data_IF_813777311875
#
_entry.id   IF_813777311875
#
_cell.length_a   1.000
_cell.length_b   1.000
_cell.length_c   1.000
_cell.angle_alpha   90.00
_cell.angle_beta   90.00
_cell.angle_gamma   90.00
#
_symmetry.space_group_name_H-M   'P 1'
#
loop_
_entity.id
_entity.type
_entity.pdbx_description
1 polymer ?
#
# COMPACT_ATOMS: atom_id res chain seq x y z
N UNK A 1 13.67 17.90 -13.32
CA UNK A 1 13.70 17.05 -13.07
C UNK A 1 14.42 15.68 -14.55
N UNK A 2 14.70 14.49 -13.98
CA UNK A 2 15.36 13.69 -14.42
C UNK A 2 14.51 13.11 -15.12
N UNK A 3 14.58 12.69 -16.45
CA UNK A 3 14.01 12.01 -17.46
C UNK A 3 14.02 10.80 -17.36
N UNK A 4 15.04 10.23 -17.36
CA UNK A 4 16.07 8.56 -17.25
C UNK A 4 15.22 8.12 -16.24
N UNK A 5 15.44 8.75 -14.49
CA UNK A 5 14.51 8.65 -13.91
C UNK A 5 13.44 8.10 -13.71
N UNK A 6 12.67 9.07 -14.43
CA UNK A 6 10.77 8.91 -14.93
C UNK A 6 11.17 7.98 -15.31
N UNK A 7 11.63 7.45 -16.96
CA UNK A 7 11.36 5.87 -17.35
C UNK A 7 11.90 5.09 -16.73
N UNK A 8 12.99 5.41 -15.56
CA UNK A 8 13.03 4.02 -14.53
C UNK A 8 11.87 3.48 -14.48
N UNK A 9 11.41 4.63 -13.55
CA UNK A 9 10.13 4.54 -12.80
C UNK A 9 8.71 3.77 -13.88
N UNK A 10 8.48 4.25 -14.72
CA UNK A 10 7.70 3.77 -15.46
C UNK A 10 7.73 2.03 -16.33
N UNK A 11 9.16 2.40 -16.63
CA UNK A 11 9.01 0.99 -16.51
C UNK A 11 8.92 -0.12 -15.74
N UNK A 12 8.91 -0.03 -14.35
CA UNK A 12 8.49 -0.60 -13.10
C UNK A 12 7.46 -1.63 -13.65
N UNK A 13 6.47 -1.17 -14.97
CA UNK A 13 5.24 -1.89 -14.62
C UNK A 13 5.96 -3.18 -15.89
N UNK A 14 6.38 -3.19 -16.24
CA UNK A 14 6.94 -3.86 -17.38
C UNK A 14 7.08 -5.49 -16.93
N UNK A 15 7.56 -5.31 -15.48
CA UNK A 15 7.26 -6.70 -14.88
C UNK A 15 6.08 -6.97 -14.15
N UNK A 16 5.20 -6.15 -14.18
CA UNK A 16 4.06 -6.73 -13.85
C UNK A 16 3.05 -7.72 -14.82
N UNK A 17 2.03 -7.91 -14.49
CA UNK A 17 1.18 -8.74 -15.89
C UNK A 17 0.81 -7.95 -16.55
N UNK A 18 0.49 -8.36 -17.74
CA UNK A 18 0.30 -7.55 -18.67
C UNK A 18 -1.43 -6.88 -18.88
N UNK A 19 -1.86 -6.57 -18.01
CA UNK A 19 -2.76 -5.43 -17.36
C UNK A 19 -3.30 -4.06 -17.95
N UNK A 20 -4.38 -3.52 -17.97
CA UNK A 20 -4.36 -2.52 -18.01
C UNK A 20 -3.73 -1.28 -17.32
N UNK A 21 -3.34 -0.23 -17.05
CA UNK A 21 -2.33 0.72 -16.34
C UNK A 21 -3.16 1.74 -15.79
N UNK A 22 -3.57 1.97 -14.60
CA UNK A 22 -3.95 3.31 -13.82
C UNK A 22 -3.43 3.85 -13.10
N UNK A 23 -2.50 5.52 -13.61
CA UNK A 23 -1.61 6.08 -12.88
C UNK A 23 -2.14 6.72 -12.24
N UNK A 24 -2.02 7.17 -10.99
CA UNK A 24 -2.35 8.14 -9.77
C UNK A 24 -1.41 9.11 -9.98
N UNK A 25 -2.27 10.37 -9.67
CA UNK A 25 -1.43 11.66 -9.56
C UNK A 25 -0.86 11.79 -11.01
N UNK A 26 -0.87 12.02 -12.36
CA UNK A 26 -0.16 12.27 -13.37
C UNK A 26 0.49 13.62 -13.32
N UNK A 27 0.08 14.61 -12.60
CA UNK A 27 0.79 15.86 -12.81
C UNK A 27 0.63 17.01 -14.28
N UNK A 28 1.95 16.78 -14.29
CA UNK A 28 2.41 17.33 -15.20
C UNK A 28 2.11 16.39 -16.51
N UNK A 29 2.76 14.94 -16.46
CA UNK A 29 2.17 14.02 -17.14
C UNK A 29 3.64 13.57 -17.40
N UNK A 30 4.73 13.88 -16.50
CA UNK A 30 5.99 13.13 -16.39
C UNK A 30 6.49 11.32 -16.52
N UNK A 31 5.80 11.04 -16.13
CA UNK A 31 5.49 9.23 -16.00
C UNK A 31 4.78 9.37 -17.12
N UNK A 32 3.58 10.02 -17.56
CA UNK A 32 2.74 9.58 -18.17
C UNK A 32 3.23 9.73 -19.86
N UNK A 33 4.07 10.40 -20.07
CA UNK A 33 4.91 10.87 -21.57
C UNK A 33 5.62 9.12 -21.64
N UNK A 34 6.14 8.37 -20.96
CA UNK A 34 6.68 7.16 -20.95
C UNK A 34 5.39 5.67 -20.93
N UNK A 35 4.64 6.19 -20.13
CA UNK A 35 3.59 4.93 -20.04
C UNK A 35 2.90 5.25 -21.41
N UNK A 36 2.52 5.79 -21.80
CA UNK A 36 1.43 5.88 -23.30
C UNK A 36 2.16 5.28 -24.38
N UNK A 37 3.46 4.97 -23.90
CA UNK A 37 4.45 4.26 -24.98
C UNK A 37 4.27 2.72 -24.84
N UNK A 38 3.66 2.16 -23.93
CA UNK A 38 3.86 0.60 -23.31
C UNK A 38 2.36 -0.12 -24.27
N UNK A 39 1.57 0.31 -25.01
CA UNK A 39 0.98 -0.40 -25.93
C UNK A 39 -0.19 -1.21 -25.00
N UNK A 40 -0.15 -0.39 -24.09
CA UNK A 40 -1.11 -0.79 -22.77
C UNK A 40 -2.30 0.19 -22.88
N UNK A 41 -3.43 -0.52 -22.07
CA UNK A 41 -4.87 0.18 -22.06
C UNK A 41 -4.37 1.34 -21.16
N UNK A 42 -4.00 2.55 -20.98
CA UNK A 42 -4.00 3.44 -19.52
C UNK A 42 -5.02 4.13 -19.55
N UNK A 43 -5.46 4.45 -18.38
CA UNK A 43 -6.22 5.60 -17.89
C UNK A 43 -4.98 6.56 -16.63
N UNK A 44 -5.62 7.45 -16.64
CA UNK A 44 -4.90 8.46 -15.48
C UNK A 44 -5.95 8.89 -14.13
N UNK A 45 -5.50 9.32 -13.06
CA UNK A 45 -6.82 10.25 -12.25
C UNK A 45 -5.93 10.99 -11.80
N UNK A 46 -6.65 12.13 -11.64
CA UNK A 46 -6.29 13.42 -11.29
C UNK A 46 -7.27 14.76 -10.95
N UNK A 47 -6.39 14.77 -9.38
CA UNK A 47 -7.90 15.31 -8.81
C UNK A 47 -7.63 17.25 -8.99
N UNK A 48 -6.73 17.93 -9.71
CA UNK A 48 -6.41 19.15 -9.61
C UNK A 48 -6.82 19.20 -10.98
N UNK A 49 -7.62 20.25 -10.77
CA UNK A 49 -8.54 20.92 -12.47
C UNK A 49 -7.45 21.18 -13.56
N UNK A 50 -6.52 22.19 -12.94
CA UNK A 50 -5.44 22.48 -14.22
C UNK A 50 -4.58 21.63 -14.69
N UNK A 51 -4.15 20.68 -14.05
CA UNK A 51 -3.31 19.51 -14.47
C UNK A 51 -4.01 18.74 -15.55
N UNK A 52 -5.82 18.76 -14.93
CA UNK A 52 -6.60 17.84 -15.90
C UNK A 52 -6.50 18.61 -17.27
N UNK A 53 -6.58 19.96 -17.07
CA UNK A 53 -6.49 20.49 -19.01
C UNK A 53 -5.22 20.30 -19.51
N UNK A 54 -4.06 20.80 -18.52
CA UNK A 54 -2.87 20.55 -19.31
C UNK A 54 -2.69 19.03 -20.33
N UNK A 55 -2.83 18.68 -18.91
CA UNK A 55 -2.83 16.42 -19.95
C UNK A 55 -4.00 16.73 -21.16
N UNK A 56 -5.10 16.80 -21.35
CA UNK A 56 -5.39 17.05 -22.40
C UNK A 56 -5.18 17.32 -22.93
N UNK A 57 -4.31 18.87 -23.37
CA UNK A 57 -3.92 19.52 -23.94
C UNK A 57 -2.95 18.67 -24.34
N UNK A 58 -1.84 17.73 -24.21
CA UNK A 58 -0.31 17.48 -23.69
C UNK A 58 -0.55 15.89 -24.49
N UNK A 59 -1.83 15.57 -24.33
CA UNK A 59 -1.78 13.72 -24.82
C UNK A 59 -3.61 14.06 -24.75
N UNK A 60 -3.57 14.40 -25.97
CA UNK A 60 -5.00 14.54 -26.81
C UNK A 60 -5.52 13.35 -27.36
N UNK A 61 -4.52 12.16 -27.26
CA UNK A 61 -4.90 10.73 -27.69
C UNK A 61 -5.81 10.28 -26.39
N UNK A 62 -5.04 11.03 -25.04
CA UNK A 62 -5.40 10.28 -23.96
C UNK A 62 -6.72 10.57 -23.44
N UNK A 63 -7.15 12.11 -23.95
CA UNK A 63 -8.65 12.75 -23.52
C UNK A 63 -9.55 12.08 -22.99
N UNK A 64 -9.89 10.75 -23.69
CA UNK A 64 -10.95 9.56 -22.67
C UNK A 64 -10.92 9.18 -21.48
N UNK A 65 -9.50 8.91 -21.74
CA UNK A 65 -8.79 8.17 -20.21
C UNK A 65 -7.94 9.38 -19.43
N UNK A 66 -8.32 10.19 -19.38
CA UNK A 66 -8.13 11.24 -18.14
C UNK A 66 -9.06 11.55 -17.61
N UNK A 67 -9.22 10.88 -16.21
CA UNK A 67 -10.08 11.03 -14.91
C UNK A 67 -10.06 11.89 -14.29
N UNK A 68 -11.22 13.29 -13.67
CA UNK A 68 -10.60 14.37 -13.21
C UNK A 68 -11.89 13.88 -11.88
N UNK A 69 -10.68 13.01 -10.87
CA UNK A 69 -11.55 13.14 -9.29
C UNK A 69 -10.41 12.49 -8.36
N UNK A 70 -11.00 12.47 -7.33
CA UNK A 70 -10.13 11.77 -5.90
C UNK A 70 -10.07 10.38 -6.51
N UNK A 71 -8.67 10.05 -6.53
CA UNK A 71 -9.31 8.29 -6.65
C UNK A 71 -9.83 7.96 -4.98
N UNK A 72 -9.12 8.34 -4.00
CA UNK A 72 -10.00 7.61 -2.52
C UNK A 72 -11.36 7.60 -2.53
N UNK A 73 -12.01 8.34 -3.83
CA UNK A 73 -13.47 8.36 -3.16
C UNK A 73 -14.10 7.85 -4.75
N UNK A 74 -13.11 7.34 -5.44
CA UNK A 74 -13.57 6.54 -6.76
C UNK A 74 -13.89 5.18 -6.28
N UNK A 75 -15.08 4.40 -7.12
CA UNK A 75 -15.02 2.70 -7.49
C UNK A 75 -14.31 2.99 -8.09
N UNK A 76 -13.57 1.69 -7.80
CA UNK A 76 -12.27 1.39 -8.64
C UNK A 76 -12.72 0.06 -9.59
N UNK A 77 -14.06 -0.67 -9.53
CA UNK A 77 -14.47 -1.92 -9.93
C UNK A 77 -14.66 -1.25 -11.52
N UNK A 78 -15.03 0.13 -11.45
CA UNK A 78 -15.89 0.63 -12.94
C UNK A 78 -14.74 1.30 -13.56
N UNK A 79 -13.46 1.37 -13.12
CA UNK A 79 -12.23 2.01 -14.16
C UNK A 79 -12.05 1.08 -15.52
N UNK A 80 -11.89 -0.05 -15.15
CA UNK A 80 -11.65 -1.31 -16.53
C UNK A 80 -13.06 -1.91 -16.36
N UNK A 81 -13.83 -1.62 -15.89
CA UNK A 81 -15.23 -2.89 -16.34
C UNK A 81 -15.25 -3.88 -15.15
N UNK A 82 -13.93 -3.81 -14.47
CA UNK A 82 -14.04 -5.17 -13.08
C UNK A 82 -13.14 -5.65 -13.94
N UNK A 83 -12.69 -5.39 -14.85
CA UNK A 83 -10.66 -6.22 -15.16
C UNK A 83 -10.01 -5.70 -14.27
N UNK A 84 -8.89 -6.21 -13.30
CA UNK A 84 -8.38 -6.28 -13.08
C UNK A 84 -7.00 -5.54 -13.35
N UNK A 85 -6.28 -4.62 -12.71
CA UNK A 85 -5.24 -3.37 -13.53
C UNK A 85 -4.30 -3.67 -12.86
N UNK A 86 -2.75 -2.82 -13.19
CA UNK A 86 -1.46 -2.04 -12.87
C UNK A 86 -1.97 -0.74 -11.94
N UNK A 87 -1.40 -0.50 -11.19
CA UNK A 87 -1.65 0.42 -10.35
C UNK A 87 0.01 1.14 -10.39
N UNK A 88 -0.20 2.66 -10.71
CA UNK A 88 1.56 3.07 -11.20
C UNK A 88 1.26 4.43 -10.46
N UNK A 89 2.25 5.33 -10.15
CA UNK A 89 2.70 6.04 -10.02
C UNK A 89 3.98 7.25 -9.22
N UNK A 90 3.63 8.55 -9.30
CA UNK A 90 4.20 9.48 -8.23
C UNK A 90 3.25 9.62 -7.00
N UNK A 91 2.78 8.78 -5.85
CA UNK A 91 2.01 8.89 -4.96
C UNK A 91 2.31 10.05 -4.26
N UNK A 92 1.12 11.14 -3.92
CA UNK A 92 0.90 12.13 -3.47
C UNK A 92 1.48 11.65 -2.06
N UNK A 93 2.75 12.10 -1.26
CA UNK A 93 2.87 12.35 0.42
C UNK A 93 2.41 11.97 1.28
N UNK A 94 1.04 13.26 1.13
CA UNK A 94 0.60 13.35 2.26
C UNK A 94 -0.93 12.13 2.15
N UNK A 95 -1.08 11.13 1.22
CA UNK A 95 -2.10 10.13 1.29
C UNK A 95 -1.73 9.26 0.95
N UNK A 96 -0.15 9.27 0.68
CA UNK A 96 0.05 7.32 0.38
C UNK A 96 -0.31 6.35 1.19
N UNK A 97 -0.53 6.62 2.85
CA UNK A 97 -0.69 5.43 3.01
C UNK A 97 -2.18 5.11 2.76
N UNK A 98 -2.95 6.40 2.80
CA UNK A 98 -4.53 6.44 2.22
C UNK A 98 -4.69 5.47 1.12
N UNK A 99 -4.27 5.55 0.03
CA UNK A 99 -3.90 4.89 -1.47
C UNK A 99 -3.70 3.74 -1.03
N UNK A 100 -2.44 3.42 -0.05
CA UNK A 100 -2.76 1.96 -0.35
C UNK A 100 -3.52 0.77 0.72
N UNK A 101 -3.89 1.74 1.16
CA UNK A 101 -5.28 1.55 2.46
C UNK A 101 -6.34 0.89 1.23
N UNK A 102 -6.62 1.95 0.89
CA UNK A 102 -8.09 1.45 -0.59
C UNK A 102 -7.59 0.30 -1.94
N UNK A 103 -6.09 0.22 -2.05
CA UNK A 103 -5.50 -1.12 -2.74
C UNK A 103 -5.80 -2.28 -1.66
N UNK A 104 -5.21 -2.57 -0.55
CA UNK A 104 -5.64 -3.35 0.16
C UNK A 104 -7.21 -3.75 0.47
N UNK A 105 -8.11 -2.62 0.11
CA UNK A 105 -9.47 -2.91 0.29
C UNK A 105 -10.08 -3.57 -1.48
N UNK A 106 -9.28 -3.12 -2.60
CA UNK A 106 -9.63 -3.54 -4.11
C UNK A 106 -8.37 -4.81 -4.14
N UNK A 107 -8.03 -5.25 -3.84
CA UNK A 107 -6.83 -6.07 -3.76
C UNK A 107 -7.06 -7.44 -4.97
N UNK A 108 -8.11 -7.68 -5.01
CA UNK A 108 -8.89 -8.99 -6.01
C UNK A 108 -8.44 -8.24 -7.41
N UNK A 109 -8.43 -6.68 -7.45
CA UNK A 109 -8.47 -5.67 -8.71
C UNK A 109 -6.79 -5.46 -9.07
N UNK A 110 -6.03 -5.13 -7.79
CA UNK A 110 -4.94 -4.91 -8.10
C UNK A 110 -3.69 -5.72 -7.44
N UNK A 111 -3.58 -6.83 -8.55
CA UNK A 111 -2.40 -7.86 -8.46
C UNK A 111 -1.11 -6.96 -8.46
N UNK A 112 -0.82 -5.90 -8.88
CA UNK A 112 0.33 -5.13 -8.80
C UNK A 112 0.32 -3.75 -8.96
N UNK A 113 1.29 -3.49 -8.23
CA UNK A 113 1.33 -1.45 -7.93
C UNK A 113 3.10 -1.39 -7.88
N UNK A 114 3.45 -0.09 -8.28
CA UNK A 114 4.66 0.05 -8.18
C UNK A 114 4.14 1.80 -8.44
N UNK A 115 5.54 2.54 -8.13
CA UNK A 115 5.76 3.72 -8.17
C UNK A 115 6.82 4.60 -7.01
N UNK A 116 6.62 5.72 -6.53
CA UNK A 116 7.59 6.53 -6.33
C UNK A 116 6.59 6.89 -4.80
N UNK A 117 7.27 6.73 -3.71
CA UNK A 117 6.61 7.00 -2.64
C UNK A 117 7.78 7.81 -1.51
N UNK A 118 7.86 8.15 -0.40
CA UNK A 118 8.19 8.33 0.66
C UNK A 118 9.79 7.37 0.83
N UNK A 119 10.97 7.67 1.23
CA UNK A 119 11.69 6.65 1.48
C UNK A 119 11.48 5.99 2.72
N UNK A 120 10.88 6.63 3.34
CA UNK A 120 10.83 5.99 5.05
C UNK A 120 9.25 5.24 5.29
N UNK A 121 8.49 5.77 4.31
CA UNK A 121 7.34 4.79 3.64
C UNK A 121 7.24 3.13 2.98
N UNK A 122 8.17 3.53 2.23
CA UNK A 122 8.89 2.60 1.60
C UNK A 122 9.30 1.12 2.12
N UNK A 123 10.08 2.36 3.11
CA UNK A 123 11.28 1.59 4.13
C UNK A 123 10.02 0.08 5.64
N UNK A 124 9.32 1.19 5.74
CA UNK A 124 8.03 0.59 6.26
C UNK A 124 7.73 -1.01 6.02
N UNK A 125 7.02 -0.51 4.70
CA UNK A 125 6.04 -1.63 3.93
C UNK A 125 7.05 -2.78 3.45
N UNK A 126 8.29 -2.47 3.29
CA UNK A 126 9.73 -3.47 3.40
C UNK A 126 9.79 -4.19 4.44
N UNK A 127 9.74 -3.84 5.88
CA UNK A 127 10.70 -3.87 6.65
C UNK A 127 10.35 -5.51 7.16
N UNK A 128 10.81 -6.34 8.00
CA UNK A 128 10.64 -7.79 7.89
C UNK A 128 10.58 -7.49 9.83
N UNK A 129 9.96 -8.33 10.20
CA UNK A 129 9.79 -8.34 12.14
C UNK A 129 11.23 -8.52 13.04
N UNK A 130 11.42 -7.78 13.88
CA UNK A 130 12.56 -7.49 14.97
C UNK A 130 12.98 -5.91 14.46
N UNK A 131 12.73 -5.72 13.45
CA UNK A 131 13.29 -4.42 12.88
C UNK A 131 12.45 -2.99 13.36
N UNK A 132 13.33 -1.94 13.84
CA UNK A 132 12.73 -0.74 13.73
C UNK A 132 11.79 -0.15 12.82
N UNK A 133 11.37 -0.63 12.16
CA UNK A 133 10.40 0.19 11.25
C UNK A 133 9.38 -0.92 10.46
N UNK A 134 9.62 -1.95 11.16
CA UNK A 134 8.64 -3.21 11.23
C UNK A 134 7.29 -2.17 11.82
N UNK A 135 6.10 -2.11 11.29
CA UNK A 135 4.97 -1.80 11.57
C UNK A 135 3.49 -2.12 11.03
N UNK A 136 2.34 -1.28 11.16
CA UNK A 136 0.93 -1.08 10.72
C UNK A 136 1.48 -1.90 9.32
N UNK A 137 2.15 -0.87 8.10
CA UNK A 137 1.98 -1.05 6.83
C UNK A 137 3.22 -2.54 6.49
N UNK A 138 3.63 -2.68 7.12
CA UNK A 138 4.37 -3.91 6.87
C UNK A 138 4.00 -5.03 6.80
N UNK A 139 3.14 -5.37 8.30
CA UNK A 139 2.10 -6.35 8.27
C UNK A 139 0.83 -6.05 7.53
N UNK A 140 0.33 -4.98 7.15
CA UNK A 140 -1.00 -5.09 6.55
C UNK A 140 -0.58 -5.57 5.09
N UNK A 141 0.24 -4.90 3.95
CA UNK A 141 0.44 -5.15 2.92
C UNK A 141 1.54 -6.49 2.97
N UNK A 142 2.19 -7.13 3.48
CA UNK A 142 2.65 -8.14 3.31
C UNK A 142 2.19 -9.30 3.88
N UNK A 143 0.90 -9.14 4.74
CA UNK A 143 -0.27 -10.27 4.52
C UNK A 143 -0.89 -10.53 3.14
N UNK A 144 -1.13 -9.46 1.92
CA UNK A 144 -1.39 -9.88 0.62
C UNK A 144 -0.30 -9.94 -0.48
N UNK A 145 0.66 -8.67 -0.21
CA UNK A 145 1.41 -8.58 -1.08
C UNK A 145 3.40 -8.84 -1.05
N UNK A 146 3.64 -9.37 -1.90
CA UNK A 146 5.44 -9.39 -1.99
C UNK A 146 5.80 -7.89 -2.09
N UNK A 147 6.42 -7.23 -0.72
CA UNK A 147 6.93 -5.83 -1.42
C UNK A 147 8.30 -5.51 -1.65
N UNK A 148 8.73 -5.38 -2.56
CA UNK A 148 10.15 -5.12 -2.97
C UNK A 148 10.17 -3.59 -2.99
N UNK A 149 11.75 -3.38 -2.35
CA UNK A 149 12.15 -1.97 -2.45
C UNK A 149 13.16 -1.94 -3.98
N UNK A 150 12.87 -1.26 -4.81
CA UNK A 150 13.60 -1.32 -5.75
C UNK A 150 14.85 -0.14 -6.04
N UNK A 151 14.72 0.99 -5.32
CA UNK A 151 15.74 2.04 -5.61
C UNK A 151 15.39 3.34 -5.09
N UNK A 152 16.30 3.85 -4.64
CA UNK A 152 15.55 5.04 -3.88
C UNK A 152 16.22 6.28 -4.93
N UNK A 153 15.46 7.28 -4.49
CA UNK A 153 15.83 8.40 -5.68
C UNK A 153 15.79 9.68 -4.72
N UNK A 154 17.03 10.62 -5.01
CA UNK A 154 17.19 11.54 -4.08
C UNK A 154 16.45 12.52 -4.66
N UNK A 155 16.48 13.59 -3.51
CA UNK A 155 15.73 14.78 -3.65
C UNK A 155 15.76 15.88 -4.58
N UNK A 156 16.51 15.60 -5.68
CA UNK A 156 16.99 17.09 -6.27
C UNK A 156 16.66 16.43 -7.81
N UNK A 157 16.26 15.54 -8.05
CA UNK A 157 15.71 14.53 -9.14
C UNK A 157 14.46 15.28 -9.65
N UNK A 158 13.38 16.05 -9.19
CA UNK A 158 12.37 16.29 -9.39
C UNK A 158 12.00 17.53 -8.95
N UNK A 159 11.24 18.62 -9.80
CA UNK A 159 11.06 20.21 -9.80
C UNK A 159 9.44 20.36 -9.47
N UNK A 160 9.35 20.90 -8.49
CA UNK A 160 10.29 21.23 -7.42
C UNK A 160 10.08 20.09 -6.73
N UNK A 161 11.49 20.21 -5.66
CA UNK A 161 12.19 19.15 -5.03
C UNK A 161 11.90 18.69 -3.53
N UNK A 162 11.25 17.26 -3.65
CA UNK A 162 10.59 16.94 -2.59
C UNK A 162 11.43 17.22 -1.19
N UNK A 163 11.01 17.53 -0.09
CA UNK A 163 11.84 17.62 1.03
C UNK A 163 12.70 17.05 1.64
N UNK A 164 12.24 15.34 1.44
CA UNK A 164 12.51 13.95 1.58
C UNK A 164 13.16 13.41 0.49
N UNK A 165 14.13 12.39 0.96
CA UNK A 165 14.45 11.05 0.36
C UNK A 165 13.20 10.37 -0.24
N UNK A 166 12.76 9.86 -1.74
CA UNK A 166 11.70 8.70 -2.28
C UNK A 166 12.76 7.49 -2.43
N UNK A 167 11.41 6.92 -2.81
CA UNK A 167 12.23 5.09 -2.80
C UNK A 167 10.97 5.11 -4.18
N UNK A 168 11.13 3.74 -5.18
CA UNK A 168 10.56 3.24 -5.98
C UNK A 168 10.47 1.87 -5.04
N UNK A 169 8.92 1.29 -5.67
CA UNK A 169 8.16 0.03 -4.44
C UNK A 169 7.45 -0.69 -5.97
N UNK A 170 7.89 -1.97 -5.36
CA UNK A 170 6.73 -2.67 -6.52
C UNK A 170 5.91 -3.86 -5.18
N UNK A 171 4.84 -3.83 -5.84
CA UNK A 171 4.17 -4.59 -4.76
C UNK A 171 3.16 -5.95 -5.30
N UNK A 172 4.07 -6.82 -5.29
CA UNK A 172 2.79 -7.80 -6.14
C UNK A 172 1.84 -8.85 -5.17
N UNK A 173 0.75 -9.22 -5.31
CA UNK A 173 0.31 -10.08 -5.27
C UNK A 173 0.82 -11.51 -4.77
N UNK A 174 0.88 -11.87 -3.60
CA UNK A 174 1.55 -12.85 -3.14
C UNK A 174 0.12 -14.37 -3.12
N UNK A 175 0.79 -15.51 -2.51
CA UNK A 175 -0.49 -16.54 -2.88
C UNK A 175 -1.58 -16.65 -1.96
N UNK A 176 -1.63 -15.77 -0.55
CA UNK A 176 -2.50 -15.75 -0.07
C UNK A 176 -4.03 -15.75 -0.48
N UNK A 177 -4.88 -16.46 -0.74
CA UNK A 177 -5.90 -16.35 -0.96
C UNK A 177 -7.10 -16.19 0.63
N UNK A 178 -6.89 -16.60 1.51
CA UNK A 178 -7.20 -16.75 2.36
C UNK A 178 -6.11 -16.31 3.69
N UNK A 179 -6.55 -15.31 4.09
CA UNK A 179 -5.11 -14.97 5.05
C UNK A 179 -5.65 -16.24 6.46
N UNK A 180 -6.54 -16.98 6.61
CA UNK A 180 -7.02 -18.04 8.08
C UNK A 180 -7.10 -17.26 9.41
N UNK A 181 -7.52 -16.12 8.98
CA UNK A 181 -8.32 -15.56 10.07
C UNK A 181 -9.05 -14.85 10.11
N UNK A 182 -10.05 -13.45 10.95
CA UNK A 182 -11.12 -12.39 10.65
C UNK A 182 -9.75 -11.51 10.02
N UNK A 183 -10.04 -11.04 8.82
CA UNK A 183 -9.25 -9.71 8.22
C UNK A 183 -9.71 -8.29 9.49
N UNK A 184 -10.76 -8.15 9.60
CA UNK A 184 -11.31 -7.08 10.36
C UNK A 184 -10.58 -7.10 11.64
N UNK A 185 -10.62 -8.07 12.45
CA UNK A 185 -10.21 -8.52 13.30
C UNK A 185 -8.46 -8.20 13.72
N UNK A 186 -7.81 -8.51 12.15
CA UNK A 186 -6.45 -8.58 12.01
C UNK A 186 -5.55 -7.33 12.02
N UNK A 187 -6.89 -6.45 11.40
CA UNK A 187 -6.23 -5.33 10.82
C UNK A 187 -6.64 -4.28 12.39
N UNK A 188 -7.52 -4.54 13.29
CA UNK A 188 -8.21 -3.71 14.22
C UNK A 188 -6.84 -4.49 15.29
N UNK A 189 -6.76 -5.77 15.63
CA UNK A 189 -5.44 -6.15 16.30
C UNK A 189 -3.72 -5.42 16.18
N UNK A 190 -4.01 -5.54 14.74
CA UNK A 190 -2.67 -5.05 14.24
C UNK A 190 -2.14 -3.54 14.58
N UNK A 191 -3.13 -2.58 14.30
CA UNK A 191 -3.54 -1.34 14.79
C UNK A 191 -3.36 -0.78 16.36
N UNK A 192 -3.96 -1.69 16.90
CA UNK A 192 -4.06 -1.72 18.55
C UNK A 192 -2.51 -2.21 18.91
N UNK A 193 -2.29 -2.67 18.26
CA UNK A 193 -0.72 -3.39 19.39
C UNK A 193 0.38 -2.67 18.95
N UNK A 194 0.47 -1.85 17.67
CA UNK A 194 1.38 -1.26 17.47
C UNK A 194 1.20 -0.06 17.71
N UNK A 195 -0.16 0.56 18.27
CA UNK A 195 0.08 2.31 18.63
C UNK A 195 0.17 2.12 20.47
N UNK A 196 0.64 1.29 20.85
CA UNK A 196 1.75 0.18 22.14
C UNK A 196 2.83 0.22 21.68
N UNK A 197 3.41 0.08 21.05
CA UNK A 197 4.51 -0.33 20.33
C UNK A 197 5.88 -1.24 21.52
N UNK A 198 5.70 0.00 22.05
CA UNK A 198 7.28 -0.71 23.55
C UNK A 198 6.60 -1.60 24.62
N UNK A 199 5.01 -1.87 24.59
CA UNK A 199 4.28 -2.84 25.35
C UNK A 199 4.23 -4.20 24.72
N UNK A 200 4.26 -5.22 26.25
CA UNK A 200 3.91 -6.24 25.68
C UNK A 200 2.65 -6.44 25.17
N UNK A 201 2.20 -7.57 24.25
CA UNK A 201 1.12 -7.97 23.81
C UNK A 201 -0.34 -8.12 25.05
N UNK A 202 0.79 -8.85 25.93
CA UNK A 202 -0.75 -8.63 27.00
C UNK A 202 -1.26 -7.47 27.63
N UNK A 203 -0.53 -6.48 27.67
CA UNK A 203 -0.74 -5.08 27.99
C UNK A 203 -1.66 -4.10 26.84
N UNK A 204 -0.91 -4.43 25.77
CA UNK A 204 -1.91 -3.96 24.04
C UNK A 204 -2.96 -4.30 23.88
N UNK A 205 -3.12 -5.50 24.30
CA UNK A 205 -3.86 -6.17 23.41
C UNK A 205 -5.39 -6.02 24.80
N UNK A 206 -5.49 -5.63 25.79
CA UNK A 206 -6.68 -5.33 26.70
C UNK A 206 -7.34 -4.27 26.30
N UNK A 207 -7.24 -3.57 25.20
CA UNK A 207 -8.43 -2.56 24.87
C UNK A 207 -8.87 -3.48 24.04
N UNK A 208 -8.96 -4.45 23.27
CA UNK A 208 -9.36 -5.11 22.48
C UNK A 208 -10.77 -5.88 23.25
N UNK A 209 -10.57 -6.55 24.14
CA UNK A 209 -11.73 -7.05 25.18
C UNK A 209 -12.35 -6.17 25.76
N UNK A 210 -13.99 -6.53 26.22
CA UNK A 210 -14.81 -5.43 27.12
C UNK A 210 -14.49 -5.90 28.48
N UNK A 211 -14.16 -7.54 28.51
CA UNK A 211 -13.63 -7.53 29.83
C UNK A 211 -12.45 -8.09 30.21
N UNK A 212 -11.61 -8.47 31.16
CA UNK A 212 -10.00 -8.88 31.00
C UNK A 212 -10.28 -10.20 30.92
N UNK A 213 -10.03 -11.05 30.17
CA UNK A 213 -9.11 -12.30 29.45
C UNK A 213 -8.80 -13.12 31.08
N UNK A 214 -9.21 -14.13 30.53
CA UNK A 214 -9.05 -15.26 31.64
C UNK A 214 -7.42 -15.58 31.75
N UNK A 215 -7.06 -16.14 33.08
CA UNK A 215 -5.44 -16.52 33.15
C UNK A 215 -4.57 -17.53 31.94
N UNK A 216 -5.16 -18.21 31.31
CA UNK A 216 -5.12 -19.05 30.50
C UNK A 216 -4.61 -18.34 28.89
N UNK A 217 -5.53 -17.14 28.52
CA UNK A 217 -4.90 -16.30 27.93
C UNK A 217 -3.75 -15.49 27.70
N UNK A 218 -3.63 -15.26 29.06
CA UNK A 218 -2.24 -14.73 29.41
C UNK A 218 -0.92 -15.68 29.38
N UNK A 219 -0.95 -16.67 29.61
CA UNK A 219 -0.27 -17.80 29.55
C UNK A 219 0.36 -17.50 28.47
N UNK A 220 -0.02 -17.80 27.38
CA UNK A 220 0.26 -17.80 25.84
C UNK A 220 1.80 -17.48 25.33
N UNK A 221 2.63 -18.06 25.08
CA UNK A 221 3.85 -17.63 24.76
C UNK A 221 4.14 -15.76 23.79
N UNK A 222 2.95 -15.61 23.09
CA UNK A 222 2.91 -14.45 22.48
C UNK A 222 2.84 -13.36 23.86
N UNK A 223 2.15 -13.24 24.59
CA UNK A 223 1.93 -12.10 25.69
C UNK A 223 2.73 -11.71 26.67
N UNK A 224 3.93 -12.31 26.52
CA UNK A 224 5.41 -11.68 26.70
C UNK A 224 6.64 -10.94 25.46
N UNK A 225 5.76 -11.19 24.73
CA UNK A 225 6.59 -10.35 23.16
C UNK A 225 5.75 -9.10 22.83
N UNK A 226 6.63 -8.24 22.26
CA UNK A 226 6.20 -6.90 21.43
C UNK A 226 5.62 -7.11 20.18
N UNK A 227 4.97 -6.47 19.70
CA UNK A 227 4.34 -6.30 18.54
C UNK A 227 5.43 -6.58 17.25
N UNK A 228 6.24 -5.38 17.24
CA UNK A 228 7.48 -6.09 16.58
C UNK A 228 8.52 -7.40 16.19
N UNK A 229 8.20 -7.86 17.19
CA UNK A 229 8.57 -9.53 17.38
C UNK A 229 7.76 -10.71 16.66
N UNK A 230 6.88 -10.37 16.22
CA UNK A 230 5.65 -11.23 15.53
C UNK A 230 6.00 -11.18 14.39
N UNK A 231 5.93 -12.33 13.77
CA UNK A 231 5.82 -12.83 12.02
C UNK A 231 4.23 -12.15 11.12
N UNK A 232 3.78 -11.80 9.99
CA UNK A 232 2.78 -12.09 9.75
C UNK A 232 1.63 -13.38 10.07
N UNK A 233 2.38 -14.77 9.95
CA UNK A 233 2.03 -15.54 10.31
C UNK A 233 1.45 -15.90 12.15
N UNK A 234 2.40 -15.33 12.56
CA UNK A 234 1.90 -15.03 14.40
C UNK A 234 1.21 -14.11 14.81
N UNK A 235 0.88 -13.11 13.79
CA UNK A 235 -0.30 -11.95 14.06
C UNK A 235 -1.17 -13.21 13.42
N UNK A 236 -1.54 -13.62 12.65
CA UNK A 236 -2.82 -14.36 11.97
C UNK A 236 -3.39 -15.29 13.18
N UNK A 237 -2.40 -16.35 13.93
CA UNK A 237 -2.23 -17.40 15.08
C UNK A 237 -2.83 -16.25 16.21
N UNK A 238 -2.26 -15.42 16.73
CA UNK A 238 -2.73 -14.05 17.67
C UNK A 238 -3.90 -13.67 17.20
N UNK A 239 -4.38 -13.65 16.31
CA UNK A 239 -5.73 -13.77 15.82
C UNK A 239 -7.13 -14.05 16.29
N UNK A 240 -6.70 -15.25 16.04
CA UNK A 240 -7.64 -16.32 16.24
C UNK A 240 -7.42 -16.49 17.22
N UNK A 241 -6.60 -16.75 18.36
CA UNK A 241 -6.31 -16.56 19.80
C UNK A 241 -7.42 -15.59 20.24
N UNK A 242 -7.29 -14.42 19.87
CA UNK A 242 -7.75 -13.01 20.38
C UNK A 242 -9.66 -13.78 19.75
N UNK A 243 -9.79 -13.72 19.10
CA UNK A 243 -10.88 -14.08 18.53
C UNK A 243 -12.09 -15.16 19.50
N UNK A 244 -11.02 -16.25 19.64
CA UNK A 244 -11.58 -17.29 20.74
C UNK A 244 -12.44 -16.88 21.90
N UNK A 245 -10.94 -15.98 22.11
CA UNK A 245 -11.11 -15.62 23.70
C UNK A 245 -12.43 -14.57 23.50
N UNK A 246 -12.53 -13.70 22.70
CA UNK A 246 -13.56 -12.61 22.61
C UNK A 246 -15.02 -13.23 22.52
N UNK A 247 -15.21 -14.67 21.68
CA UNK A 247 -16.27 -15.07 22.04
C UNK A 247 -16.79 -16.41 23.46
N UNK A 248 -15.99 -16.30 23.98
CA UNK A 248 -16.01 -16.79 25.83
C UNK A 248 -16.65 -15.69 26.26
N UNK A 249 -16.57 -14.17 26.10
CA UNK A 249 -17.24 -13.14 26.70
C UNK A 249 -18.38 -12.61 26.44
#
# INVERSE_FOLDING_TARGET
TDLDIARRIANTVDTCPDLPILEIGPGMGVLTQFLVEKQRQLKVVEIDSESVAYLNERFPRLSDNIIGADFLKMNLANVFQGQPFVLTGNYPYDISSQIFFKMLDNKELIPCCTGMIQREVAQRMAAQPGSKAYGILSVLMQAWYEVEYLFTVGEHVFNPPPKVKSAVIRLTRNATINLGCDWLLFRRLVKTVFGQRRKMLRVSLRQIFPSPPNDDFYQHPFMILRPEQLSIQQFVELTNIVEQQLKTQ
#
